data_IF_012203563131
#
_entry.id   IF_012203563131
#
_cell.length_a   1.000
_cell.length_b   1.000
_cell.length_c   1.000
_cell.angle_alpha   90.00
_cell.angle_beta   90.00
_cell.angle_gamma   90.00
#
_symmetry.space_group_name_H-M   'P 1'
#
loop_
_entity.id
_entity.type
_entity.pdbx_description
1 polymer ?
#
# COMPACT_ATOMS: atom_id res chain seq x y z
N UNK A 1 27.47 4.76 -9.59
CA UNK A 1 27.84 3.48 -9.12
C UNK A 1 26.96 3.11 -9.25
N UNK A 2 26.84 1.76 -9.69
CA UNK A 2 25.60 0.63 -9.97
C UNK A 2 25.71 -0.25 -9.15
N UNK A 3 25.53 -0.68 -7.77
CA UNK A 3 25.24 -1.29 -6.69
C UNK A 3 24.25 -0.36 -5.44
N UNK A 4 23.68 0.61 -5.89
CA UNK A 4 22.88 0.89 -4.69
C UNK A 4 21.52 -0.35 -4.33
N UNK A 5 22.00 -1.09 -3.40
CA UNK A 5 21.10 -1.84 -3.07
C UNK A 5 19.69 -0.97 -2.78
N UNK A 6 18.39 -1.47 -3.44
CA UNK A 6 17.49 -0.79 -3.54
C UNK A 6 16.82 -1.04 -2.05
N UNK A 7 17.29 -0.67 -1.11
CA UNK A 7 16.17 -0.64 0.26
C UNK A 7 14.71 -0.48 0.06
N UNK A 8 13.97 -1.56 -0.05
CA UNK A 8 12.74 -1.51 -0.36
C UNK A 8 12.27 -1.61 1.20
N UNK A 9 11.46 -0.27 1.35
CA UNK A 9 10.98 0.00 2.54
C UNK A 9 8.96 -0.91 2.48
N UNK A 10 8.81 -1.59 3.85
CA UNK A 10 8.01 -1.92 3.91
C UNK A 10 6.92 -1.41 4.92
N UNK A 11 5.47 -1.28 5.15
CA UNK A 11 4.43 -0.97 5.84
C UNK A 11 3.66 -2.29 5.64
N UNK A 12 3.38 -3.28 6.85
CA UNK A 12 2.69 -4.35 7.06
C UNK A 12 3.27 -5.33 5.37
N UNK A 13 4.17 -5.76 5.57
CA UNK A 13 4.78 -6.37 4.41
C UNK A 13 4.74 -5.69 2.62
N UNK A 14 3.70 -4.72 2.72
CA UNK A 14 3.52 -3.90 1.30
C UNK A 14 4.58 -2.82 1.26
N UNK A 15 5.27 -2.97 -0.35
CA UNK A 15 6.01 -1.50 -0.80
C UNK A 15 5.14 -1.09 -1.57
N UNK A 16 4.75 0.61 -0.96
CA UNK A 16 3.99 1.25 -1.57
C UNK A 16 4.39 2.02 -2.89
N UNK A 17 3.27 1.36 -3.99
CA UNK A 17 3.94 2.18 -5.69
C UNK A 17 2.48 4.14 -5.79
N UNK A 18 3.01 4.26 -6.51
CA UNK A 18 2.32 5.03 -7.09
C UNK A 18 1.30 5.03 -8.04
N UNK A 19 -0.19 4.96 -8.09
CA UNK A 19 -1.32 4.21 -8.77
C UNK A 19 -0.84 5.86 -10.05
N UNK A 20 -1.33 5.18 -11.27
CA UNK A 20 -1.49 5.85 -12.65
C UNK A 20 -2.03 7.52 -12.53
N UNK A 21 -3.37 7.21 -11.61
CA UNK A 21 -3.76 8.86 -11.15
C UNK A 21 -3.57 9.09 -9.82
N UNK A 22 -4.02 10.38 -9.45
CA UNK A 22 -3.87 11.02 -7.97
C UNK A 22 -5.58 10.15 -7.42
N UNK A 23 -5.18 9.38 -6.25
CA UNK A 23 -6.90 8.83 -5.83
C UNK A 23 -7.51 9.95 -5.11
N UNK A 24 -6.94 11.02 -5.13
CA UNK A 24 -7.61 12.02 -3.92
C UNK A 24 -8.70 12.41 -5.14
N UNK A 25 -8.77 12.68 -6.66
CA UNK A 25 -9.21 13.48 -6.93
C UNK A 25 -9.82 12.94 -8.62
N UNK A 26 -9.22 11.77 -8.61
CA UNK A 26 -9.61 10.58 -9.74
C UNK A 26 -9.41 9.10 -9.24
N UNK A 27 -9.86 9.07 -8.30
CA UNK A 27 -10.07 7.60 -7.90
C UNK A 27 -10.73 6.62 -8.74
N UNK A 28 -11.90 6.85 -9.68
CA UNK A 28 -12.54 5.87 -10.27
C UNK A 28 -11.72 5.72 -11.85
N UNK A 29 -10.51 6.32 -11.78
CA UNK A 29 -9.41 6.09 -12.96
C UNK A 29 -8.83 4.93 -12.67
N UNK A 30 -8.67 4.75 -11.25
CA UNK A 30 -7.60 3.49 -10.52
C UNK A 30 -8.30 2.43 -10.27
N UNK A 31 -7.97 1.16 -11.18
CA UNK A 31 -8.22 0.00 -10.82
C UNK A 31 -8.32 -0.48 -9.31
N UNK A 32 -9.65 -0.87 -9.01
CA UNK A 32 -9.99 -1.62 -7.26
C UNK A 32 -8.98 -2.39 -7.10
N UNK A 33 -8.35 -3.27 -8.04
CA UNK A 33 -7.29 -4.74 -7.57
C UNK A 33 -5.86 -4.18 -7.11
N UNK A 34 -5.66 -2.88 -7.87
CA UNK A 34 -4.51 -1.98 -7.43
C UNK A 34 -4.33 -1.45 -5.90
N UNK A 35 -5.26 -1.40 -5.35
CA UNK A 35 -5.47 -0.79 -3.77
C UNK A 35 -5.22 -2.22 -2.68
N UNK A 36 -4.42 -1.80 -1.78
CA UNK A 36 -4.08 -3.61 -1.42
C UNK A 36 -4.10 -2.90 0.06
N UNK A 37 -4.01 -3.71 1.34
CA UNK A 37 -4.21 -3.59 2.69
C UNK A 37 -3.57 -4.95 3.82
N UNK A 38 -3.07 -4.58 4.40
CA UNK A 38 -2.77 -5.77 5.39
C UNK A 38 -4.27 -7.19 5.62
N UNK A 39 -5.31 -6.88 5.10
CA UNK A 39 -6.30 -7.96 5.05
C UNK A 39 -6.67 -8.02 3.72
N UNK A 40 -6.07 -7.52 2.76
CA UNK A 40 -6.49 -8.22 1.26
C UNK A 40 -4.96 -8.00 0.46
N UNK A 41 -3.69 -8.43 0.50
CA UNK A 41 -2.77 -9.01 -0.03
C UNK A 41 -3.15 -9.94 -1.19
N UNK A 42 -2.57 -9.60 -2.36
CA UNK A 42 -3.32 -10.75 -3.60
C UNK A 42 -2.35 -12.28 -2.86
N UNK A 43 -2.84 -13.14 -3.51
CA UNK A 43 -2.27 -14.62 -2.24
C UNK A 43 -0.97 -15.09 -3.68
N UNK A 44 -0.46 -14.29 -4.49
CA UNK A 44 0.71 -15.03 -4.77
C UNK A 44 1.78 -13.75 -4.38
N UNK A 45 1.78 -13.24 -4.02
CA UNK A 45 2.75 -12.07 -3.96
C UNK A 45 3.49 -12.24 -2.41
N UNK A 46 4.83 -12.44 -2.76
CA UNK A 46 5.83 -12.76 -1.90
C UNK A 46 6.35 -11.60 -0.83
N UNK A 47 7.14 -11.78 -0.22
CA UNK A 47 7.70 -10.93 0.60
C UNK A 47 7.93 -9.73 0.67
N UNK A 48 8.00 -9.04 -0.75
CA UNK A 48 7.92 -7.49 -1.63
C UNK A 48 6.51 -7.27 -2.03
N UNK A 49 5.70 -6.91 -1.46
CA UNK A 49 4.06 -6.98 -2.54
C UNK A 49 4.04 -5.71 -2.97
N UNK A 50 3.92 -4.93 -4.04
CA UNK A 50 4.15 -3.71 -4.67
C UNK A 50 2.66 -3.12 -4.86
N UNK A 51 2.24 -2.53 -3.73
CA UNK A 51 0.90 -1.83 -4.33
C UNK A 51 0.51 -0.55 -3.75
N UNK A 52 -0.79 -0.31 -3.98
CA UNK A 52 -1.33 1.68 -3.59
C UNK A 52 -1.70 0.92 -2.36
N UNK A 53 -1.02 0.85 -1.34
CA UNK A 53 -1.40 0.49 0.29
C UNK A 53 -2.48 1.88 0.71
N UNK A 54 -3.97 1.51 0.62
CA UNK A 54 -4.96 1.93 1.02
C UNK A 54 -5.95 1.40 2.26
N UNK A 55 -5.82 2.41 3.49
CA UNK A 55 -6.93 1.47 4.30
C UNK A 55 -8.25 2.38 4.04
N UNK A 56 -9.62 1.45 4.13
CA UNK A 56 -10.90 2.04 3.86
C UNK A 56 -11.55 2.28 5.48
N UNK A 57 -11.89 3.59 5.40
CA UNK A 57 -12.21 3.77 6.85
C UNK A 57 -13.24 4.61 7.02
N UNK A 58 -14.11 4.24 7.51
CA UNK A 58 -15.79 4.53 7.34
C UNK A 58 -15.85 5.75 7.86
N UNK A 59 -16.91 7.08 7.37
CA UNK A 59 -16.80 8.26 8.03
C UNK A 59 -17.07 8.54 10.00
N UNK A 60 -16.36 9.47 9.77
CA UNK A 60 -16.52 9.74 11.64
C UNK A 60 -15.81 8.53 12.79
N UNK A 61 -15.34 7.48 12.04
CA UNK A 61 -14.48 6.55 12.90
C UNK A 61 -13.16 7.13 14.03
N UNK A 62 -13.70 6.87 15.11
CA UNK A 62 -12.08 6.60 15.87
C UNK A 62 -11.01 5.63 15.24
N UNK A 63 -9.65 6.06 14.88
CA UNK A 63 -8.85 5.47 14.68
C UNK A 63 -7.81 5.19 16.26
N UNK A 64 -6.87 4.45 15.97
CA UNK A 64 -5.92 4.11 16.79
C UNK A 64 -5.24 3.58 15.82
N UNK A 65 -3.67 4.34 15.74
CA UNK A 65 -2.34 3.57 14.32
C UNK A 65 -1.73 3.34 15.52
N UNK A 66 -0.87 2.06 15.66
CA UNK A 66 0.16 1.32 16.00
C UNK A 66 1.33 1.31 15.07
N UNK A 67 2.58 2.08 15.04
CA UNK A 67 3.83 1.19 14.40
C UNK A 67 4.92 0.35 15.27
N UNK A 68 4.72 -0.33 14.34
CA UNK A 68 6.00 -1.73 15.02
C UNK A 68 7.18 -1.66 14.10
N UNK A 69 8.43 -1.49 14.71
CA UNK A 69 9.45 -1.63 13.81
C UNK A 69 9.94 -3.54 14.31
N UNK A 70 10.25 -4.01 13.26
CA UNK A 70 10.56 -5.51 12.65
C UNK A 70 12.25 -5.57 12.86
#
# INVERSE_FOLDING_TARGET
APTGDHVISLVDEISFTFPPAPPLSQIDDIPPEQFCNGDNRPADCGANCMCTHKVDIPHNAIVEVVLVDE
#
